data_IF_577712499618
#
_entry.id   IF_577712499618
#
_cell.length_a   1.000
_cell.length_b   1.000
_cell.length_c   1.000
_cell.angle_alpha   90.00
_cell.angle_beta   90.00
_cell.angle_gamma   90.00
#
_symmetry.space_group_name_H-M   'P 1'
#
loop_
_entity.id
_entity.type
_entity.pdbx_description
1 polymer ?
#
# COMPACT_ATOMS: atom_id res chain seq x y z
N UNK A 1 18.24 17.19 50.01
CA UNK A 1 17.93 17.31 49.02
C UNK A 1 17.79 18.35 48.37
N UNK A 2 18.12 18.93 47.37
CA UNK A 2 17.81 20.21 46.46
C UNK A 2 17.01 19.76 45.53
N UNK A 3 15.61 20.34 45.40
CA UNK A 3 14.64 20.74 44.40
C UNK A 3 15.73 21.80 43.44
N UNK A 4 16.03 21.20 41.82
CA UNK A 4 16.64 21.84 40.85
C UNK A 4 15.11 22.36 40.10
N UNK A 5 14.93 23.72 40.29
CA UNK A 5 13.98 24.54 39.46
C UNK A 5 14.57 24.48 37.85
N UNK A 6 13.50 24.00 36.84
CA UNK A 6 14.09 24.10 35.61
C UNK A 6 13.22 25.77 34.94
N UNK A 7 13.88 26.35 34.45
CA UNK A 7 13.90 27.52 34.63
C UNK A 7 12.93 27.41 32.71
N UNK A 8 11.97 27.75 32.38
CA UNK A 8 11.29 28.03 30.77
C UNK A 8 11.71 29.59 30.12
N UNK A 9 12.88 29.03 29.10
CA UNK A 9 12.71 30.41 28.24
C UNK A 9 11.96 29.71 27.34
N UNK A 10 11.52 31.48 27.41
CA UNK A 10 10.50 31.64 25.75
C UNK A 10 10.85 31.78 25.19
N UNK A 11 10.90 31.28 23.44
CA UNK A 11 11.63 32.26 22.65
C UNK A 11 10.48 33.45 21.80
N UNK A 12 11.62 34.41 21.21
CA UNK A 12 11.21 35.92 21.07
C UNK A 12 10.37 35.20 19.63
N UNK A 13 8.89 35.83 19.26
CA UNK A 13 8.09 36.32 17.76
C UNK A 13 9.29 37.28 17.15
N UNK A 14 9.65 36.74 15.94
CA UNK A 14 10.21 37.73 15.15
C UNK A 14 8.93 38.05 14.33
N UNK A 15 9.08 39.13 13.27
CA UNK A 15 7.83 39.43 12.79
C UNK A 15 8.28 39.69 11.67
N UNK A 16 8.10 39.39 10.61
CA UNK A 16 8.81 39.17 9.21
C UNK A 16 7.57 39.86 8.33
N UNK A 17 7.80 41.01 7.81
CA UNK A 17 6.96 41.94 7.23
C UNK A 17 7.19 41.58 5.89
N UNK A 18 5.94 41.27 5.12
CA UNK A 18 5.51 41.00 3.79
C UNK A 18 5.70 42.55 2.81
N UNK A 19 7.13 42.55 1.85
CA UNK A 19 6.65 43.72 1.08
C UNK A 19 6.16 42.94 -0.15
N UNK A 20 5.00 43.83 -0.23
CA UNK A 20 4.34 43.82 -1.57
C UNK A 20 5.21 43.95 -3.17
N UNK A 21 5.65 43.43 -3.66
CA UNK A 21 6.20 43.99 -4.73
C UNK A 21 5.24 43.56 -6.60
N UNK A 22 4.48 44.41 -6.83
CA UNK A 22 3.98 44.58 -7.93
C UNK A 22 4.87 44.31 -9.41
N UNK A 23 4.17 43.05 -9.68
CA UNK A 23 4.46 42.88 -10.99
C UNK A 23 3.41 43.20 -12.20
N UNK A 24 3.57 44.41 -12.89
CA UNK A 24 2.69 45.06 -13.91
C UNK A 24 2.59 43.46 -15.02
N UNK A 25 1.85 43.07 -15.46
CA UNK A 25 2.04 42.34 -16.90
C UNK A 25 1.80 43.05 -18.32
N UNK A 26 2.71 43.11 -18.52
CA UNK A 26 2.25 43.75 -20.42
C UNK A 26 1.41 42.34 -21.03
N UNK A 27 0.45 43.51 -21.67
CA UNK A 27 -0.61 42.51 -22.18
C UNK A 27 0.06 42.90 -23.70
N UNK A 28 0.22 41.62 -24.30
CA UNK A 28 0.35 41.56 -25.97
C UNK A 28 -0.71 40.71 -25.96
N UNK A 29 -1.26 41.92 -27.06
CA UNK A 29 -2.63 41.21 -28.07
C UNK A 29 -2.27 40.03 -29.14
N UNK A 30 -1.68 39.21 -28.65
CA UNK A 30 -1.76 37.66 -30.17
C UNK A 30 -2.81 36.68 -29.71
N UNK A 31 -3.84 36.15 -30.45
CA UNK A 31 -4.68 35.64 -30.88
C UNK A 31 -4.25 34.39 -30.87
N UNK A 32 -4.00 33.29 -29.95
CA UNK A 32 -3.95 31.91 -30.22
C UNK A 32 -4.59 31.17 -28.93
N UNK A 33 -5.88 30.49 -30.02
CA UNK A 33 -6.87 29.78 -29.51
C UNK A 33 -6.30 28.78 -28.36
N UNK A 34 -6.38 28.98 -27.15
CA UNK A 34 -5.73 27.91 -25.84
C UNK A 34 -7.25 27.42 -26.23
N UNK A 35 -7.32 25.63 -26.80
CA UNK A 35 -8.55 24.52 -26.57
C UNK A 35 -8.49 24.11 -25.33
N UNK A 36 -9.53 23.98 -24.54
CA UNK A 36 -9.47 23.07 -22.86
C UNK A 36 -8.51 21.93 -23.60
N UNK A 37 -7.42 22.25 -23.08
CA UNK A 37 -6.47 20.08 -22.69
C UNK A 37 -6.97 19.70 -22.18
N UNK A 38 -8.06 18.65 -22.59
CA UNK A 38 -7.98 17.80 -21.94
C UNK A 38 -7.30 16.87 -21.06
N UNK A 39 -7.27 17.50 -20.07
CA UNK A 39 -6.48 16.26 -19.05
C UNK A 39 -7.29 15.07 -18.76
N UNK A 40 -7.02 14.08 -19.49
CA UNK A 40 -7.72 12.94 -19.67
C UNK A 40 -6.79 12.38 -18.30
N UNK A 41 -7.65 12.33 -17.23
CA UNK A 41 -7.33 11.61 -16.08
C UNK A 41 -7.23 10.44 -16.17
N UNK A 42 -5.86 10.08 -16.73
CA UNK A 42 -5.50 8.98 -16.26
C UNK A 42 -5.88 8.12 -15.15
N UNK A 43 -7.24 7.31 -14.96
CA UNK A 43 -7.56 6.88 -13.37
C UNK A 43 -6.29 5.49 -13.92
N UNK A 44 -5.19 5.77 -12.73
CA UNK A 44 -4.47 4.51 -12.57
C UNK A 44 -5.25 3.06 -12.49
N UNK A 45 -4.67 2.61 -13.65
CA UNK A 45 -5.43 1.42 -13.53
C UNK A 45 -5.04 0.17 -12.77
N UNK A 46 -6.10 -0.78 -12.18
CA UNK A 46 -5.92 -1.38 -10.55
C UNK A 46 -5.37 -2.72 -11.68
N UNK A 47 -3.50 -2.59 -10.87
CA UNK A 47 -2.84 -3.90 -11.73
C UNK A 47 -3.91 -5.03 -12.36
N UNK A 48 -3.30 -5.33 -12.96
CA UNK A 48 -3.90 -7.12 -13.15
C UNK A 48 -3.78 -7.71 -12.27
N UNK A 49 -4.26 -8.71 -11.71
CA UNK A 49 -4.34 -10.16 -10.75
C UNK A 49 -3.09 -10.73 -11.58
N UNK A 50 -2.23 -11.58 -10.72
CA UNK A 50 -1.33 -12.36 -10.75
C UNK A 50 -1.48 -13.60 -11.16
N UNK A 51 -1.63 -14.39 -11.83
CA UNK A 51 -2.08 -16.00 -12.52
C UNK A 51 -0.99 -16.87 -11.41
N UNK A 52 -1.88 -17.57 -10.72
CA UNK A 52 -1.49 -18.43 -9.71
C UNK A 52 -1.50 -20.22 -10.46
N UNK A 53 -0.26 -20.62 -10.91
CA UNK A 53 -0.01 -21.96 -11.41
C UNK A 53 0.36 -23.22 -10.52
N UNK A 54 -0.39 -24.16 -10.64
CA UNK A 54 0.28 -25.51 -9.80
C UNK A 54 2.06 -25.72 -9.53
N UNK A 55 2.60 -26.04 -8.75
CA UNK A 55 4.16 -25.98 -8.59
C UNK A 55 4.64 -25.13 -8.85
N UNK A 56 4.59 -23.86 -9.22
CA UNK A 56 4.85 -22.56 -9.35
C UNK A 56 4.95 -22.09 -8.02
N UNK A 57 6.47 -21.40 -7.26
CA UNK A 57 6.19 -20.75 -5.91
C UNK A 57 6.20 -18.94 -6.54
N UNK A 58 5.56 -18.65 -6.26
CA UNK A 58 4.97 -17.48 -6.00
C UNK A 58 5.41 -16.41 -4.45
N UNK A 59 5.53 -14.87 -5.18
CA UNK A 59 5.95 -13.96 -4.04
C UNK A 59 4.76 -13.11 -3.35
N UNK A 60 4.51 -13.10 -2.29
CA UNK A 60 3.74 -11.81 -1.86
C UNK A 60 4.58 -11.57 -0.70
N UNK A 61 4.67 -9.68 -1.15
CA UNK A 61 5.70 -9.22 0.03
C UNK A 61 4.84 -8.22 0.83
N UNK A 62 5.19 -8.09 2.01
CA UNK A 62 4.55 -6.76 2.94
C UNK A 62 5.48 -5.80 2.37
N UNK A 63 5.20 -4.47 2.36
CA UNK A 63 5.93 -3.34 1.93
C UNK A 63 5.18 -2.30 2.45
N UNK A 64 5.34 -1.13 3.45
CA UNK A 64 4.47 -0.07 3.40
C UNK A 64 3.34 -0.54 4.55
N UNK A 65 3.30 -1.45 5.23
CA UNK A 65 2.10 -2.23 5.44
C UNK A 65 1.19 -2.46 4.55
N UNK A 66 1.62 -3.11 3.00
CA UNK A 66 0.45 -3.20 2.13
C UNK A 66 1.04 -4.76 1.52
N UNK A 67 0.05 -5.04 0.81
CA UNK A 67 0.63 -6.63 0.06
C UNK A 67 0.68 -6.49 -1.17
N UNK A 68 1.87 -6.77 -1.50
CA UNK A 68 2.16 -6.75 -2.87
C UNK A 68 3.00 -7.94 -3.89
N UNK A 69 2.14 -8.48 -4.99
CA UNK A 69 0.73 -8.35 -5.34
C UNK A 69 -0.39 -8.04 -4.23
N UNK A 70 -1.08 -7.18 -4.46
CA UNK A 70 -2.59 -7.42 -3.79
C UNK A 70 -3.73 -8.52 -4.12
N UNK A 71 -3.21 -8.80 -5.54
CA UNK A 71 -4.32 -9.88 -6.23
C UNK A 71 -3.71 -10.88 -7.23
N UNK A 72 -4.16 -11.93 -7.07
CA UNK A 72 -3.96 -13.28 -7.45
C UNK A 72 -5.35 -13.72 -7.99
N UNK A 73 -5.45 -14.74 -8.92
CA UNK A 73 -5.98 -15.25 -9.44
C UNK A 73 -5.60 -16.96 -10.27
N UNK A 74 -6.80 -18.02 -9.83
CA UNK A 74 -6.13 -19.07 -10.07
C UNK A 74 -7.30 -20.31 -10.45
N UNK A 75 -7.22 -20.91 -11.13
CA UNK A 75 -8.27 -21.97 -11.25
C UNK A 75 -8.39 -22.77 -10.22
N UNK A 76 -9.92 -23.17 -9.83
CA UNK A 76 -10.28 -24.47 -8.67
C UNK A 76 -9.54 -25.60 -8.46
N UNK A 77 -8.99 -25.87 -7.58
CA UNK A 77 -8.08 -27.01 -7.12
C UNK A 77 -6.96 -26.92 -7.62
N UNK A 78 -6.09 -25.58 -8.08
CA UNK A 78 -4.78 -25.33 -8.14
C UNK A 78 -4.32 -25.93 -6.68
N UNK A 79 -2.88 -26.15 -7.13
CA UNK A 79 -1.81 -26.23 -5.84
C UNK A 79 -0.90 -25.12 -5.54
N UNK A 80 -1.40 -24.09 -4.60
CA UNK A 80 -0.61 -22.62 -4.68
C UNK A 80 0.61 -23.11 -4.07
N UNK A 81 1.58 -22.36 -3.87
CA UNK A 81 2.53 -22.22 -2.95
C UNK A 81 3.12 -21.03 -3.17
N UNK A 82 2.60 -19.54 -1.67
CA UNK A 82 2.96 -18.45 -1.45
C UNK A 82 4.41 -18.49 -0.55
N UNK A 83 5.47 -17.87 -1.55
CA UNK A 83 6.36 -17.26 -0.37
C UNK A 83 5.92 -16.04 0.26
N UNK A 84 5.50 -16.01 1.48
CA UNK A 84 4.87 -14.72 2.19
C UNK A 84 6.41 -14.28 2.44
N UNK A 85 6.65 -12.93 2.49
CA UNK A 85 7.70 -12.20 2.83
C UNK A 85 7.52 -11.11 3.78
N UNK A 86 8.14 -10.88 4.99
CA UNK A 86 7.86 -9.42 5.78
C UNK A 86 9.12 -8.62 5.31
N UNK A 87 9.07 -7.63 4.96
CA UNK A 87 10.12 -6.33 4.37
C UNK A 87 9.85 -5.37 5.42
N UNK A 88 8.78 -5.18 6.21
CA UNK A 88 8.65 -4.19 7.44
C UNK A 88 9.29 -4.10 8.31
N UNK A 89 9.55 -3.40 9.47
CA UNK A 89 9.98 -3.39 10.43
C UNK A 89 9.20 -3.95 11.71
N UNK A 90 7.75 -3.81 11.22
CA UNK A 90 6.91 -4.52 12.29
C UNK A 90 6.33 -5.82 12.24
N UNK A 91 6.27 -6.19 12.80
CA UNK A 91 5.04 -7.35 12.90
C UNK A 91 4.21 -8.06 12.38
N UNK A 92 4.04 -8.39 11.20
CA UNK A 92 2.18 -8.70 10.18
C UNK A 92 2.42 -10.20 10.42
N UNK A 93 1.04 -10.19 9.97
CA UNK A 93 0.44 -12.11 10.18
C UNK A 93 -0.21 -11.76 8.62
N UNK A 94 -0.32 -12.88 7.94
CA UNK A 94 -0.89 -13.51 6.54
C UNK A 94 -2.26 -13.90 7.31
N UNK A 95 -3.52 -14.01 6.94
CA UNK A 95 -4.60 -14.52 7.58
C UNK A 95 -5.20 -14.48 6.52
N UNK A 96 -5.89 -16.10 5.64
CA UNK A 96 -6.50 -16.26 4.88
C UNK A 96 -7.65 -17.29 5.20
N UNK A 97 -8.91 -16.44 5.98
CA UNK A 97 -9.80 -16.75 7.08
C UNK A 97 -10.95 -17.51 6.43
N UNK A 98 -11.06 -18.47 5.11
CA UNK A 98 -11.78 -19.24 4.43
C UNK A 98 -11.23 -20.09 4.15
N UNK A 99 -9.78 -20.54 4.59
CA UNK A 99 -8.74 -21.11 4.50
C UNK A 99 -8.17 -21.90 6.04
N UNK A 100 -8.65 -21.46 6.92
CA UNK A 100 -7.96 -21.76 8.10
C UNK A 100 -7.05 -21.37 8.08
N UNK A 101 -6.18 -20.48 7.38
CA UNK A 101 -4.50 -19.95 7.60
C UNK A 101 -4.53 -18.79 8.36
N UNK A 102 -3.28 -19.26 8.75
CA UNK A 102 -2.86 -18.16 10.01
C UNK A 102 -1.45 -17.43 10.12
N UNK A 103 -0.68 -17.18 10.02
CA UNK A 103 0.89 -17.15 9.88
C UNK A 103 1.52 -15.92 10.26
N UNK A 104 2.04 -15.93 11.62
CA UNK A 104 2.52 -14.84 12.33
C UNK A 104 3.75 -14.21 10.87
N UNK A 105 4.57 -13.52 10.67
CA UNK A 105 5.46 -12.48 9.82
C UNK A 105 6.41 -11.61 11.02
N UNK A 106 7.25 -12.12 12.07
CA UNK A 106 8.21 -10.88 12.60
C UNK A 106 8.77 -10.47 11.19
N UNK A 107 9.65 -8.78 11.65
CA UNK A 107 10.22 -8.25 10.97
C UNK A 107 11.30 -9.48 10.05
N UNK A 108 11.94 -8.69 9.02
CA UNK A 108 12.97 -9.43 8.12
C UNK A 108 13.03 -10.57 7.77
N UNK A 109 11.37 -12.04 8.59
CA UNK A 109 10.92 -13.22 8.30
C UNK A 109 10.34 -13.35 6.40
N UNK A 110 10.27 -14.87 6.15
CA UNK A 110 9.30 -15.37 5.34
C UNK A 110 8.67 -16.58 5.87
N UNK A 111 7.79 -16.98 4.76
CA UNK A 111 6.66 -18.33 5.68
C UNK A 111 6.45 -18.61 4.05
N UNK A 112 6.47 -20.23 3.79
CA UNK A 112 5.83 -20.91 2.69
C UNK A 112 4.50 -21.12 3.37
N UNK A 113 3.64 -20.53 2.58
CA UNK A 113 2.15 -20.98 2.67
C UNK A 113 1.34 -21.83 1.46
N UNK A 114 1.21 -23.00 2.09
CA UNK A 114 0.78 -24.14 0.49
C UNK A 114 -0.77 -24.41 1.15
N UNK A 115 -1.49 -23.98 -0.31
CA UNK A 115 -2.75 -24.51 0.03
C UNK A 115 -3.37 -24.82 -1.28
N UNK A 116 -4.64 -25.74 -1.49
CA UNK A 116 -5.18 -25.61 -2.91
C UNK A 116 -6.43 -24.42 -3.62
N UNK A 117 -6.54 -23.92 -4.32
CA UNK A 117 -7.33 -23.19 -4.84
C UNK A 117 -9.15 -23.37 -4.47
N UNK A 118 -10.03 -22.88 -3.47
CA UNK A 118 -11.14 -23.18 -3.35
C UNK A 118 -12.17 -23.75 -4.33
N UNK A 119 -13.18 -23.37 -4.18
CA UNK A 119 -14.27 -23.29 -5.05
C UNK A 119 -14.10 -22.16 -6.12
N UNK A 120 -14.69 -22.09 -7.11
CA UNK A 120 -14.70 -20.61 -7.47
C UNK A 120 -15.37 -19.43 -6.39
N UNK A 121 -14.58 -18.27 -6.40
CA UNK A 121 -15.19 -17.47 -5.76
C UNK A 121 -14.31 -16.43 -5.58
N UNK A 122 -14.71 -15.51 -4.67
CA UNK A 122 -13.59 -14.13 -4.28
C UNK A 122 -13.18 -14.37 -3.03
N UNK A 123 -11.81 -14.45 -2.52
CA UNK A 123 -11.34 -14.56 -1.34
C UNK A 123 -10.55 -13.43 -0.96
N UNK A 124 -11.02 -13.61 0.40
CA UNK A 124 -9.84 -12.18 1.02
C UNK A 124 -8.56 -12.90 1.94
N UNK A 125 -7.58 -12.41 1.81
CA UNK A 125 -6.53 -12.77 2.48
C UNK A 125 -6.30 -11.02 2.88
N UNK A 126 -5.78 -11.04 4.56
CA UNK A 126 -5.00 -9.79 4.88
C UNK A 126 -4.15 -9.79 6.31
N UNK A 127 -3.48 -8.70 6.93
CA UNK A 127 -2.77 -9.10 8.13
C UNK A 127 -3.96 -8.91 9.58
N UNK A 128 -3.89 -9.10 10.51
CA UNK A 128 -5.13 -9.40 11.54
C UNK A 128 -4.87 -8.07 11.94
N UNK A 129 -3.35 -7.50 12.24
CA UNK A 129 -2.83 -6.16 12.49
C UNK A 129 -3.16 -4.77 12.32
N UNK A 130 -3.38 -4.70 10.58
CA UNK A 130 -3.92 -4.13 9.92
C UNK A 130 -4.62 -4.80 8.68
N UNK A 131 -6.20 -4.92 9.18
CA UNK A 131 -7.23 -5.26 8.40
C UNK A 131 -7.35 -4.52 7.37
N UNK A 132 -7.61 -3.31 7.19
CA UNK A 132 -7.92 -2.08 6.91
C UNK A 132 -7.21 -1.78 5.29
N UNK A 133 -5.95 -1.89 5.81
CA UNK A 133 -4.94 -1.29 4.84
C UNK A 133 -4.36 -2.34 4.23
N UNK A 134 -3.90 -3.67 5.00
CA UNK A 134 -3.15 -4.41 4.64
C UNK A 134 -3.92 -5.82 4.12
N UNK A 135 -4.59 -5.64 2.89
CA UNK A 135 -5.17 -6.98 2.38
C UNK A 135 -5.17 -7.08 1.21
N UNK A 136 -5.87 -8.26 0.58
CA UNK A 136 -5.90 -8.67 -0.56
C UNK A 136 -6.93 -9.69 -1.23
N UNK A 137 -7.10 -10.31 -2.70
CA UNK A 137 -7.76 -11.28 -3.12
C UNK A 137 -7.36 -12.05 -4.20
N UNK A 138 -7.90 -13.30 -3.73
CA UNK A 138 -7.54 -14.41 -4.57
C UNK A 138 -8.67 -14.85 -5.10
N UNK A 139 -9.34 -14.29 -6.64
CA UNK A 139 -10.43 -14.88 -7.48
C UNK A 139 -10.39 -16.43 -8.12
N UNK A 140 -11.08 -17.05 -7.70
CA UNK A 140 -11.06 -18.31 -8.28
C UNK A 140 -11.61 -18.30 -9.37
N UNK A 141 -11.52 -19.37 -10.57
CA UNK A 141 -12.55 -19.20 -11.92
C UNK A 141 -12.41 -20.90 -11.75
#
# INVERSE_FOLDING_TARGET
MPRRRLLLTVPTLVAVALAAAGCTIPTTKDGGGYGPSKQSASKAAKPAPVELHSGTKQKLKSVDASWTPAAYQAASGTKIVLDVSNADPTQHNFTFGDLEISKNLPPDTSALIRFTAPKPGRYRFYCKYHQQEMQGWLTVT
#
